data_IF_791062594355
#
_entry.id   IF_791062594355
#
_cell.length_a   1.000
_cell.length_b   1.000
_cell.length_c   1.000
_cell.angle_alpha   90.00
_cell.angle_beta   90.00
_cell.angle_gamma   90.00
#
_symmetry.space_group_name_H-M   'P 1'
#
loop_
_entity.id
_entity.type
_entity.pdbx_description
1 polymer ?
#
# COMPACT_ATOMS: atom_id res chain seq x y z
N UNK A 1 35.57 24.64 31.11
CA UNK A 1 35.70 24.03 29.93
C UNK A 1 34.69 23.29 28.73
N UNK A 2 34.79 23.34 27.62
CA UNK A 2 34.19 23.62 26.30
C UNK A 2 33.77 22.16 25.66
N UNK A 3 31.88 21.75 25.85
CA UNK A 3 31.02 21.44 25.12
C UNK A 3 31.93 19.66 24.47
N UNK A 4 30.87 19.05 24.84
CA UNK A 4 30.46 17.68 24.40
C UNK A 4 29.40 17.65 24.46
N UNK A 5 28.52 17.71 23.45
CA UNK A 5 27.04 17.55 22.62
C UNK A 5 27.22 15.92 21.93
N UNK A 6 27.56 15.09 22.75
CA UNK A 6 27.82 13.92 22.14
C UNK A 6 26.32 13.06 22.18
N UNK A 7 25.39 13.71 22.38
CA UNK A 7 23.90 12.96 22.46
C UNK A 7 22.92 13.08 21.22
N UNK A 8 23.10 14.12 20.56
CA UNK A 8 22.59 14.36 19.58
C UNK A 8 22.58 13.81 17.96
N UNK A 9 23.49 12.82 18.11
CA UNK A 9 24.01 12.25 16.44
C UNK A 9 23.44 10.71 16.53
N UNK A 10 23.28 9.82 17.60
CA UNK A 10 22.87 8.53 17.20
C UNK A 10 21.44 8.72 16.88
N UNK A 11 20.57 9.25 16.93
CA UNK A 11 18.78 9.53 16.93
C UNK A 11 18.33 9.39 15.44
N UNK A 12 19.16 10.39 14.54
CA UNK A 12 19.34 10.72 13.57
C UNK A 12 19.03 9.82 12.51
N UNK A 13 20.20 8.81 12.68
CA UNK A 13 20.62 7.77 11.96
C UNK A 13 19.39 6.31 12.27
N UNK A 14 18.77 6.54 13.47
CA UNK A 14 17.72 5.59 13.46
C UNK A 14 16.65 6.17 12.81
N UNK A 15 15.57 7.04 13.06
CA UNK A 15 15.33 7.56 11.77
C UNK A 15 14.91 7.27 10.66
N UNK A 16 15.96 7.18 10.00
CA UNK A 16 16.06 7.30 8.17
C UNK A 16 16.17 6.11 8.05
N UNK A 17 16.23 4.79 8.63
CA UNK A 17 16.17 3.19 8.45
C UNK A 17 14.80 2.93 8.23
N UNK A 18 13.82 3.26 8.56
CA UNK A 18 12.20 3.05 8.51
C UNK A 18 12.03 3.17 6.78
N UNK A 19 12.54 1.52 6.43
CA UNK A 19 11.85 1.39 4.55
C UNK A 19 10.77 1.58 4.88
N UNK A 20 9.79 2.21 4.42
CA UNK A 20 7.88 2.12 4.12
C UNK A 20 7.82 1.18 3.61
N UNK A 21 6.89 -0.26 4.69
CA UNK A 21 6.52 -1.11 4.28
C UNK A 21 5.43 -0.86 3.17
N UNK A 22 6.02 -0.84 1.89
CA UNK A 22 4.04 -0.87 0.60
C UNK A 22 3.68 -2.10 0.40
N UNK A 23 2.46 -2.21 0.81
CA UNK A 23 1.54 -3.27 0.47
C UNK A 23 0.74 -3.07 -0.80
N UNK A 24 0.96 -3.55 -1.41
CA UNK A 24 0.05 -3.30 -2.49
C UNK A 24 -0.30 -4.27 -2.56
N UNK A 25 -1.95 -4.69 -3.34
CA UNK A 25 -3.23 -5.95 -3.18
C UNK A 25 -3.33 -6.14 -4.97
N UNK A 26 -3.47 -7.17 -5.26
CA UNK A 26 -4.08 -7.35 -6.69
C UNK A 26 -5.06 -7.42 -6.67
N UNK A 27 -5.98 -6.85 -7.78
CA UNK A 27 -7.46 -6.96 -7.90
C UNK A 27 -7.87 -7.54 -9.43
N UNK A 28 -8.59 -8.60 -9.30
CA UNK A 28 -8.80 -9.52 -10.58
C UNK A 28 -10.02 -8.74 -11.13
N UNK A 29 -9.84 -8.39 -12.50
CA UNK A 29 -11.14 -7.84 -13.23
C UNK A 29 -11.12 -8.33 -14.69
N UNK A 30 -12.54 -8.87 -14.44
CA UNK A 30 -13.02 -9.40 -15.87
C UNK A 30 -14.25 -9.28 -16.22
N UNK A 31 -14.40 -9.16 -18.00
CA UNK A 31 -15.46 -7.54 -18.28
C UNK A 31 -16.54 -8.80 -19.02
N UNK A 32 -16.46 -10.23 -18.68
CA UNK A 32 -17.32 -10.85 -19.41
C UNK A 32 -17.99 -11.81 -18.38
N UNK A 33 -18.09 -11.94 -16.96
CA UNK A 33 -18.90 -12.36 -15.90
C UNK A 33 -19.95 -11.59 -15.87
N UNK A 34 -21.30 -11.89 -15.25
CA UNK A 34 -22.39 -12.05 -15.02
C UNK A 34 -22.75 -10.47 -13.93
N UNK A 35 -22.02 -10.65 -12.89
CA UNK A 35 -21.73 -10.20 -11.75
C UNK A 35 -20.84 -9.44 -11.32
N UNK A 36 -20.19 -8.55 -10.30
CA UNK A 36 -19.15 -8.40 -9.96
C UNK A 36 -19.00 -9.16 -8.52
N UNK A 37 -17.28 -9.94 -8.49
CA UNK A 37 -17.33 -10.60 -7.15
C UNK A 37 -16.09 -9.09 -6.40
N UNK A 38 -15.20 -10.03 -5.41
CA UNK A 38 -14.36 -9.54 -4.62
C UNK A 38 -13.10 -9.10 -5.18
N UNK A 39 -13.13 -9.67 -6.49
CA UNK A 39 -11.26 -9.27 -7.07
C UNK A 39 -10.25 -9.90 -6.35
N UNK A 40 -10.21 -11.07 -5.58
CA UNK A 40 -9.37 -11.76 -4.84
C UNK A 40 -8.92 -12.84 -5.52
N UNK A 41 -9.22 -13.01 -6.42
CA UNK A 41 -8.94 -13.90 -7.90
C UNK A 41 -9.94 -14.12 -8.85
N UNK A 42 -9.96 -14.98 -10.19
CA UNK A 42 -10.14 -14.95 -11.55
C UNK A 42 -11.88 -15.71 -11.02
N UNK A 43 -12.11 -16.49 -10.40
CA UNK A 43 -13.35 -17.09 -10.12
C UNK A 43 -14.41 -16.17 -9.22
N UNK A 44 -13.52 -14.80 -8.31
CA UNK A 44 -14.42 -13.82 -8.25
C UNK A 44 -13.84 -12.49 -8.59
N UNK A 45 -14.17 -12.55 -9.86
CA UNK A 45 -13.28 -10.99 -10.35
C UNK A 45 -14.20 -9.69 -10.19
N UNK A 46 -13.75 -9.04 -10.48
CA UNK A 46 -14.63 -7.38 -10.64
C UNK A 46 -15.16 -7.23 -11.74
N UNK A 47 -16.00 -6.86 -12.19
CA UNK A 47 -17.23 -7.22 -13.90
C UNK A 47 -15.92 -5.82 -14.50
N UNK A 48 -15.88 -4.46 -13.78
CA UNK A 48 -15.23 -3.09 -14.31
C UNK A 48 -13.72 -3.15 -13.76
N UNK A 49 -13.04 -2.30 -14.62
CA UNK A 49 -11.86 -1.50 -14.62
C UNK A 49 -12.18 -0.44 -13.60
N UNK A 50 -13.07 0.29 -13.86
CA UNK A 50 -13.86 1.01 -12.35
C UNK A 50 -13.22 0.86 -10.94
N UNK A 51 -14.29 -0.41 -10.83
CA UNK A 51 -14.44 -1.20 -9.46
C UNK A 51 -12.97 -1.55 -8.72
N UNK A 52 -12.19 -2.49 -10.04
CA UNK A 52 -10.62 -2.43 -9.46
C UNK A 52 -9.84 -1.03 -9.09
N UNK A 53 -10.46 -0.14 -10.05
CA UNK A 53 -9.49 1.11 -9.52
C UNK A 53 -9.67 1.57 -7.77
N UNK A 54 -11.17 2.00 -7.80
CA UNK A 54 -11.32 2.00 -6.48
C UNK A 54 -11.02 1.00 -5.67
N UNK A 55 -10.85 0.13 -5.49
CA UNK A 55 -10.84 -1.08 -4.94
C UNK A 55 -9.05 -0.95 -4.55
N UNK A 56 -8.19 -0.29 -5.25
CA UNK A 56 -6.78 -0.19 -5.08
C UNK A 56 -6.84 0.99 -4.38
N UNK A 57 -7.47 1.88 -4.69
CA UNK A 57 -7.54 2.83 -3.97
C UNK A 57 -7.95 3.25 -2.52
N UNK A 58 -8.45 2.55 -2.05
CA UNK A 58 -9.39 2.52 -0.87
C UNK A 58 -8.77 3.13 0.40
N UNK A 59 -7.51 2.92 0.93
CA UNK A 59 -6.87 3.31 1.87
C UNK A 59 -5.86 4.54 1.37
N UNK A 60 -6.28 5.42 0.30
CA UNK A 60 -5.75 6.41 -0.54
C UNK A 60 -6.73 7.88 -0.15
N UNK A 61 -7.38 7.56 1.00
CA UNK A 61 -8.48 8.54 0.87
C UNK A 61 -8.21 9.67 2.50
#
# INVERSE_FOLDING_TARGET
MKIRNLQARWIIGLFLLFPSLSLAATYYVDGDVESSGDGTSWATALKTIQEGVDASARYDR
#
